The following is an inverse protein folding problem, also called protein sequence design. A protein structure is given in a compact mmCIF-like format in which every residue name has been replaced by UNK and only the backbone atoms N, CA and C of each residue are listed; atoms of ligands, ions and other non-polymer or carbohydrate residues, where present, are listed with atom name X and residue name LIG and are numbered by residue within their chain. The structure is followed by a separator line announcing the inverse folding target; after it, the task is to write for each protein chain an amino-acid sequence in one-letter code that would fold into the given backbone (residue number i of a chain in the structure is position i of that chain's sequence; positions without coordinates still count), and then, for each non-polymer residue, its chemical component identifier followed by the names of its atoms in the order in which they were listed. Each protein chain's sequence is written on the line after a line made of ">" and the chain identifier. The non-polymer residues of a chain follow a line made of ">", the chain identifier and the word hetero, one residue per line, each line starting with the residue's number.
data_IF_569833087869
#
_entry.id   IF_569833087869
#
_cell.length_a   1.000
_cell.length_b   1.000
_cell.length_c   1.000
_cell.angle_alpha   90.00
_cell.angle_beta   90.00
_cell.angle_gamma   90.00
#
_symmetry.space_group_name_H-M   'P 1'
#
loop_
_entity.id
_entity.type
_entity.pdbx_description
1 polymer ?
#
# COMPACT_ATOMS: atom_id res chain seq x y z
N UNK A 1 3.47 7.92 -21.55
CA UNK A 1 2.34 7.81 -20.72
C UNK A 1 2.16 7.16 -19.77
N UNK A 2 2.58 5.66 -20.65
CA UNK A 2 2.33 4.69 -18.85
C UNK A 2 3.39 4.66 -18.10
N UNK A 3 4.94 4.78 -18.36
CA UNK A 3 5.90 5.63 -17.69
C UNK A 3 5.41 6.33 -16.22
N UNK A 4 5.32 6.96 -16.66
CA UNK A 4 4.49 8.29 -16.02
C UNK A 4 3.69 8.01 -14.84
N UNK A 5 2.78 7.25 -15.16
CA UNK A 5 1.42 6.87 -14.54
C UNK A 5 2.08 5.69 -13.46
N UNK A 6 3.13 5.00 -14.04
CA UNK A 6 4.22 3.64 -12.97
C UNK A 6 5.07 4.69 -11.94
N UNK A 7 5.53 5.81 -12.62
CA UNK A 7 6.14 6.66 -11.67
C UNK A 7 5.45 7.21 -10.71
N UNK A 8 4.49 7.80 -10.66
CA UNK A 8 3.26 8.28 -10.23
C UNK A 8 2.99 7.20 -9.06
N UNK A 9 2.43 6.28 -9.34
CA UNK A 9 1.80 4.92 -8.25
C UNK A 9 3.40 4.42 -7.59
N UNK A 10 4.82 4.26 -7.76
CA UNK A 10 5.62 4.18 -7.02
C UNK A 10 6.00 4.74 -6.14
N UNK A 11 5.70 6.42 -6.48
CA UNK A 11 5.99 7.48 -5.02
C UNK A 11 4.74 7.46 -4.73
N UNK A 12 3.64 7.13 -4.85
CA UNK A 12 2.24 7.02 -3.94
C UNK A 12 2.32 5.68 -3.24
N UNK A 13 2.58 4.62 -3.58
CA UNK A 13 3.22 3.37 -3.20
C UNK A 13 4.49 3.50 -1.77
N UNK A 14 5.37 4.05 -2.32
CA UNK A 14 6.46 4.58 -1.17
C UNK A 14 6.22 5.80 0.35
N UNK A 15 5.04 6.47 -0.50
CA UNK A 15 4.76 7.70 0.45
C UNK A 15 3.23 6.57 1.30
N UNK A 16 2.54 5.97 0.45
CA UNK A 16 2.20 4.85 2.00
C UNK A 16 2.61 4.09 2.93
N UNK A 17 3.33 3.41 2.19
CA UNK A 17 4.20 2.98 3.00
C UNK A 17 5.30 3.67 4.25
N UNK A 18 5.32 4.83 3.80
CA UNK A 18 6.33 5.66 5.01
C UNK A 18 5.21 5.85 5.90
N UNK A 19 3.70 5.80 5.58
CA UNK A 19 3.04 6.12 6.43
C UNK A 19 2.71 5.32 7.58
N UNK A 20 2.07 4.08 7.00
CA UNK A 20 1.68 2.92 7.25
C UNK A 20 3.18 2.25 8.61
N UNK A 21 4.48 2.61 8.49
CA UNK A 21 5.07 2.41 9.07
C UNK A 21 6.38 2.99 10.37
N UNK A 22 5.36 4.76 9.66
CA UNK A 22 6.14 5.70 10.70
C UNK A 22 4.98 6.05 11.24
N UNK A 23 3.96 6.63 10.43
CA UNK A 23 3.08 7.11 10.93
C UNK A 23 1.64 6.28 11.59
N UNK A 24 1.65 5.58 12.44
CA UNK A 24 0.56 4.61 12.52
C UNK A 24 -0.36 5.32 13.94
N UNK A 25 -0.33 6.35 14.53
CA UNK A 25 -0.66 6.93 15.05
C UNK A 25 -2.19 7.81 14.31
N UNK A 26 -1.80 8.23 13.11
CA UNK A 26 -3.07 8.61 12.17
C UNK A 26 -3.83 7.59 11.91
N UNK A 27 -3.45 6.44 11.92
CA UNK A 27 -4.73 5.34 11.19
C UNK A 27 -5.32 4.55 12.74
N UNK A 28 -4.53 4.76 13.80
CA UNK A 28 -5.22 4.72 15.34
C UNK A 28 -6.30 5.80 15.50
N UNK A 29 -6.28 6.94 15.16
CA UNK A 29 -7.38 7.27 15.32
C UNK A 29 -8.81 6.93 14.42
N UNK A 30 -8.82 5.85 13.54
CA UNK A 30 -9.72 5.44 12.77
C UNK A 30 -9.97 3.90 13.29
N UNK A 31 -8.72 3.08 14.22
CA UNK A 31 -8.82 1.85 14.30
C UNK A 31 -8.47 1.65 15.20
N UNK A 32 -9.25 0.48 16.73
CA UNK A 32 -8.83 0.76 18.27
C UNK A 32 -6.77 0.16 18.06
N UNK A 33 -6.43 1.02 18.72
CA UNK A 33 -4.90 0.40 18.85
C UNK A 33 -4.76 -0.39 19.68
N UNK A 34 -4.48 -1.72 18.87
CA UNK A 34 -3.77 -2.88 19.58
C UNK A 34 -2.84 -3.19 18.72
N UNK A 35 -2.08 -4.41 19.41
CA UNK A 35 -0.62 -5.21 18.59
C UNK A 35 -1.01 -5.61 17.81
N UNK A 36 -2.69 -6.22 17.33
CA UNK A 36 -3.19 -7.15 16.07
C UNK A 36 -2.99 -5.79 14.92
N UNK A 37 -3.59 -5.04 15.52
CA UNK A 37 -3.73 -3.30 14.48
C UNK A 37 -2.77 -2.55 14.11
N UNK A 38 -1.32 -2.61 14.93
CA UNK A 38 -0.22 -2.36 14.56
C UNK A 38 0.53 -3.22 13.55
N UNK A 39 0.75 -4.46 14.07
CA UNK A 39 1.09 -5.44 12.70
C UNK A 39 0.44 -5.78 11.47
N UNK A 40 -1.08 -5.49 11.47
CA UNK A 40 -1.57 -5.30 10.27
C UNK A 40 -1.14 -3.82 9.40
N UNK A 41 -1.22 -2.88 10.47
CA UNK A 41 -0.16 -1.99 9.24
C UNK A 41 0.95 -1.85 8.99
N UNK A 42 1.49 -2.29 10.17
CA UNK A 42 3.45 -2.66 9.72
C UNK A 42 3.66 -3.51 8.36
N UNK A 43 3.03 -4.71 8.50
CA UNK A 43 2.58 -5.47 7.17
C UNK A 43 2.27 -4.64 6.54
N UNK A 44 1.35 -3.99 5.77
CA UNK A 44 0.51 -3.45 4.64
C UNK A 44 1.78 -2.72 4.17
N UNK A 45 2.21 -2.01 5.80
CA UNK A 45 3.70 -1.05 4.99
C UNK A 45 4.53 -1.54 4.07
N UNK A 46 5.34 -2.84 4.85
CA UNK A 46 6.22 -3.43 4.26
C UNK A 46 5.73 -3.83 2.74
N UNK A 47 4.31 -4.25 2.80
CA UNK A 47 3.98 -5.04 1.09
C UNK A 47 3.94 -3.64 0.21
N UNK A 48 3.85 -2.37 0.60
CA UNK A 48 3.55 -1.56 0.24
C UNK A 48 5.44 -0.63 -0.24
N UNK A 49 6.30 -1.15 0.48
CA UNK A 49 7.69 -0.46 0.46
C UNK A 49 7.93 -1.53 -0.52
N UNK A 50 7.79 -2.87 -0.72
CA UNK A 50 7.94 -3.39 -1.73
C UNK A 50 7.56 -3.89 -3.06
N UNK A 51 6.10 -3.20 -3.05
CA UNK A 51 5.82 -2.91 -4.15
C UNK A 51 6.26 -1.88 -4.74
N UNK A 52 6.62 -0.74 -4.21
CA UNK A 52 7.27 0.23 -4.63
C UNK A 52 8.66 0.09 -5.26
N UNK A 53 9.78 -0.34 -4.35
CA UNK A 53 11.06 -1.24 -4.97
C UNK A 53 10.78 -1.68 -6.53
N UNK A 54 9.62 -2.54 -6.44
CA UNK A 54 9.58 -3.47 -7.99
C UNK A 54 9.02 -2.34 -8.81
N UNK A 55 8.26 -1.09 -8.36
CA UNK A 55 7.78 0.18 -9.57
C UNK A 55 8.66 0.46 -9.64
N UNK A 56 10.32 0.74 -8.96
CA UNK A 56 11.37 1.36 -9.70
C UNK A 56 12.01 0.65 -10.63
N UNK A 57 12.12 -1.14 -10.41
CA UNK A 57 12.71 -1.82 -11.43
C UNK A 57 11.70 -1.71 -12.58
N UNK A 58 9.99 -1.91 -12.81
CA UNK A 58 9.03 -1.64 -13.75
C UNK A 58 9.35 -0.15 -14.55
N UNK A 59 9.73 0.92 -14.14
CA UNK A 59 9.85 1.91 -14.46
C UNK A 59 11.20 2.23 -15.38
N UNK A 60 12.20 1.34 -14.94
CA UNK A 60 14.03 1.12 -15.76
C UNK A 60 13.46 0.23 -16.60
N UNK A 61 13.03 -0.80 -16.77
CA UNK A 61 12.37 -1.90 -17.81
C UNK A 61 11.90 -1.30 -19.40
N UNK A 62 10.85 -0.31 -18.74
CA UNK A 62 9.77 0.06 -19.74
C UNK A 62 8.91 -0.59 -20.81
N UNK A 63 9.03 -1.89 -20.11
CA UNK A 63 8.44 -3.14 -21.03
C UNK A 63 6.85 -2.86 -20.61
N UNK A 64 5.38 -2.74 -21.56
CA UNK A 64 4.28 -2.29 -21.23
C UNK A 64 3.99 -2.99 -20.30
N UNK A 65 3.79 -5.04 -21.00
CA UNK A 65 3.17 -5.62 -20.55
C UNK A 65 3.88 -6.08 -18.70
N UNK A 66 4.75 -5.70 -18.57
CA UNK A 66 5.01 -5.59 -16.72
C UNK A 66 4.54 -4.63 -16.54
N UNK A 67 4.35 -3.47 -16.84
CA UNK A 67 3.36 -2.30 -16.39
C UNK A 67 1.80 -2.58 -15.88
N UNK A 68 1.82 -3.25 -16.95
CA UNK A 68 0.07 -3.42 -16.44
C UNK A 68 0.20 -4.80 -15.69
N UNK A 69 0.77 -5.81 -15.91
CA UNK A 69 1.05 -6.75 -14.36
C UNK A 69 1.15 -5.95 -13.34
N UNK A 70 2.30 -4.91 -13.14
CA UNK A 70 2.53 -5.12 -12.34
C UNK A 70 0.97 -3.69 -11.41
N UNK A 71 0.49 -2.78 -12.05
CA UNK A 71 -0.43 -2.43 -11.88
C UNK A 71 -1.69 -3.51 -11.81
N UNK A 72 -2.30 -4.17 -11.72
CA UNK A 72 -3.03 -5.27 -11.41
C UNK A 72 -2.74 -5.96 -10.05
N UNK A 73 -1.19 -5.99 -10.24
CA UNK A 73 -0.66 -6.75 -8.51
C UNK A 73 -1.09 -5.27 -7.64
N UNK A 74 -0.65 -3.93 -7.67
CA UNK A 74 -1.11 -3.46 -6.72
C UNK A 74 -1.96 -2.49 -6.60
N UNK A 75 -3.08 -3.03 -7.59
CA UNK A 75 -4.80 -2.83 -7.45
C UNK A 75 -5.52 -3.58 -6.47
N UNK A 76 -5.06 -4.95 -6.60
CA UNK A 76 -5.35 -6.31 -5.82
C UNK A 76 -4.70 -5.73 -4.27
N UNK A 77 -3.24 -5.62 -4.36
CA UNK A 77 -3.00 -5.36 -3.05
C UNK A 77 -3.69 -4.43 -2.10
N UNK A 78 -4.13 -3.07 -3.12
CA UNK A 78 -4.34 -1.89 -2.07
C UNK A 78 -6.16 -2.11 -2.04
N UNK A 79 -6.78 -3.36 -2.61
CA UNK A 79 -7.98 -3.81 -2.56
C UNK A 79 -8.85 -4.49 -1.63
N UNK A 80 -7.32 -5.23 -1.27
CA UNK A 80 -7.16 -6.87 -0.06
C UNK A 80 -7.18 -5.13 1.67
N UNK A 81 -6.27 -4.51 1.55
CA UNK A 81 -5.72 -3.34 2.20
C UNK A 81 -6.81 -2.76 2.70
N UNK A 82 -7.90 -2.24 1.79
CA UNK A 82 -8.83 -0.91 1.98
C UNK A 82 -9.88 -2.11 2.58
N UNK A 83 -10.01 -2.97 2.18
CA UNK A 83 -11.67 -4.16 2.73
C UNK A 83 -10.91 -4.15 4.14
N UNK A 84 -9.85 -5.06 4.13
CA UNK A 84 -9.33 -5.03 5.36
C UNK A 84 -9.18 -3.89 6.44
N UNK A 85 -9.09 -3.10 6.39
CA UNK A 85 -8.81 -1.82 6.84
C UNK A 85 -10.18 -1.66 7.13
N UNK A 86 -11.35 -1.27 6.58
CA UNK A 86 -12.76 -0.69 6.53
C UNK A 86 -13.41 -2.01 7.50
N UNK A 87 -13.14 -3.00 7.61
CA UNK A 87 -13.58 -4.28 8.23
C UNK A 87 -13.15 -4.03 9.85
N UNK A 88 -11.82 -3.23 10.21
CA UNK A 88 -11.23 -3.34 11.72
C UNK A 88 -11.89 -1.57 11.81
N UNK A 89 -12.35 -0.55 11.11
CA UNK A 89 -12.73 0.69 11.42
C UNK A 89 -14.41 0.12 11.74
N UNK A 90 -14.92 -0.95 11.31
CA UNK A 90 -16.34 -0.95 11.60
C UNK A 90 -16.58 -1.79 13.20
N UNK A 91 -15.38 -2.57 13.33
CA UNK A 91 -15.17 -3.46 14.71
C UNK A 91 -14.98 -2.78 15.61
N UNK A 92 -14.89 -1.06 15.92
CA UNK A 92 -14.02 -0.39 16.67
C UNK A 92 -15.56 0.77 16.94
N UNK A 93 -16.31 0.46 15.84
CA UNK A 93 -17.99 1.08 16.57
C UNK A 93 -18.85 0.21 17.20
N UNK A 94 -18.68 -1.06 17.43
CA UNK A 94 -19.22 -2.08 18.28
C UNK A 94 -18.53 -2.23 19.51
#
# INVERSE_FOLDING_TARGET
>A
MIRVLISIATILLVFVSYYLLKKQSIFFALIEPSEKNQAFLQFSGVVYAFLGALGLLVVFFNQRMLAFLFLIVVILASTVFSISFAKKISATKQ
#
